data_IF_280525369643
#
_entry.id   IF_280525369643
#
_cell.length_a   1.000
_cell.length_b   1.000
_cell.length_c   1.000
_cell.angle_alpha   90.00
_cell.angle_beta   90.00
_cell.angle_gamma   90.00
#
_symmetry.space_group_name_H-M   'P 1'
#
loop_
_entity.id
_entity.type
_entity.pdbx_description
1 polymer ?
#
# COMPACT_ATOMS: atom_id res chain seq x y z
N UNK A 1 4.02 -12.20 -30.81
CA UNK A 1 4.93 -11.98 -29.65
C UNK A 1 3.87 -12.34 -28.78
N UNK A 2 4.20 -13.41 -27.85
CA UNK A 2 3.82 -13.84 -26.78
C UNK A 2 3.98 -12.80 -25.44
N UNK A 3 2.89 -12.32 -25.17
CA UNK A 3 2.83 -11.46 -23.91
C UNK A 3 2.43 -12.45 -22.64
N UNK A 4 3.80 -12.70 -21.61
CA UNK A 4 4.30 -13.47 -20.37
C UNK A 4 2.85 -12.65 -19.41
N UNK A 5 1.73 -13.64 -18.93
CA UNK A 5 0.22 -12.95 -18.38
C UNK A 5 1.39 -13.19 -16.66
N UNK A 6 1.96 -12.12 -15.82
CA UNK A 6 2.62 -12.51 -14.67
C UNK A 6 1.41 -13.30 -13.92
N UNK A 7 1.70 -14.62 -13.66
CA UNK A 7 0.31 -15.93 -12.47
C UNK A 7 0.30 -14.80 -11.18
N UNK A 8 -0.73 -15.26 -11.09
CA UNK A 8 -1.04 -14.32 -9.75
C UNK A 8 -0.16 -14.37 -8.39
N UNK A 9 0.32 -15.36 -8.72
CA UNK A 9 1.55 -15.65 -7.80
C UNK A 9 2.51 -15.02 -7.61
N UNK A 10 2.55 -14.09 -8.68
CA UNK A 10 4.11 -13.08 -8.78
C UNK A 10 2.88 -11.71 -8.64
N UNK A 11 1.69 -11.09 -8.67
CA UNK A 11 1.54 -10.33 -8.33
C UNK A 11 1.64 -10.23 -6.83
N UNK A 12 1.04 -11.73 -6.89
CA UNK A 12 0.75 -11.77 -5.08
C UNK A 12 2.01 -11.74 -4.53
N UNK A 13 3.20 -12.25 -4.84
CA UNK A 13 4.56 -12.50 -4.36
C UNK A 13 4.91 -10.94 -4.09
N UNK A 14 4.37 -9.86 -5.07
CA UNK A 14 4.76 -8.07 -5.66
C UNK A 14 4.00 -7.67 -4.35
N UNK A 15 2.37 -7.73 -4.15
CA UNK A 15 2.18 -7.14 -3.00
C UNK A 15 2.18 -7.70 -1.85
N UNK A 16 2.30 -8.78 -1.53
CA UNK A 16 3.04 -9.17 -0.39
C UNK A 16 4.43 -9.09 0.06
N UNK A 17 5.28 -8.49 -0.73
CA UNK A 17 6.31 -7.53 -0.15
C UNK A 17 6.03 -6.29 -0.08
N UNK A 18 4.94 -5.79 -0.02
CA UNK A 18 4.28 -4.61 1.11
C UNK A 18 3.64 -4.60 1.39
N UNK A 19 2.65 -5.55 1.59
CA UNK A 19 1.85 -6.29 2.55
C UNK A 19 1.37 -7.30 3.14
N UNK A 20 0.92 -7.87 3.91
CA UNK A 20 0.33 -9.39 4.35
C UNK A 20 -0.96 -9.46 3.51
N UNK A 21 -1.03 -10.54 2.28
CA UNK A 21 -2.41 -10.61 1.79
C UNK A 21 -2.99 -11.09 2.93
N UNK A 22 -3.30 -11.83 3.85
CA UNK A 22 -3.71 -12.13 4.79
C UNK A 22 -4.51 -11.71 5.72
N UNK A 23 -3.71 -10.96 5.80
CA UNK A 23 -4.03 -9.88 7.45
C UNK A 23 -4.29 -8.13 7.03
N UNK A 24 -3.72 -7.79 5.82
CA UNK A 24 -4.11 -6.33 5.80
C UNK A 24 -3.41 -6.36 4.05
N UNK A 25 -4.26 -6.57 3.28
CA UNK A 25 -3.83 -6.68 2.01
C UNK A 25 -3.59 -5.33 1.15
N UNK A 26 -3.94 -4.42 1.87
CA UNK A 26 -4.24 -2.90 0.89
C UNK A 26 -3.65 -2.23 1.22
N UNK A 27 -2.11 -1.45 0.45
CA UNK A 27 -1.36 -0.93 0.83
C UNK A 27 -1.83 0.86 1.13
N UNK A 28 -1.74 1.47 2.04
CA UNK A 28 -2.46 3.29 2.18
C UNK A 28 -1.14 3.99 2.43
N UNK A 29 -1.51 5.14 1.99
CA UNK A 29 -0.49 5.97 2.68
C UNK A 29 -1.70 6.71 3.69
N UNK A 30 -1.63 6.99 5.04
CA UNK A 30 -2.08 7.03 6.37
C UNK A 30 -1.53 8.49 7.02
N UNK A 31 -2.24 9.51 6.93
CA UNK A 31 -1.79 10.64 8.09
C UNK A 31 -1.34 10.20 9.65
N UNK A 32 -0.77 10.56 10.13
CA UNK A 32 -0.35 10.69 11.47
C UNK A 32 -1.40 11.45 12.42
N UNK A 33 -2.55 10.67 12.80
CA UNK A 33 -3.45 11.70 13.73
C UNK A 33 -2.73 11.47 14.91
N UNK A 34 -2.39 13.12 15.96
CA UNK A 34 -1.58 12.85 16.77
C UNK A 34 -2.47 12.32 18.46
N UNK A 35 -4.09 12.17 17.95
CA UNK A 35 -4.81 11.25 18.90
C UNK A 35 -4.95 9.94 18.83
N UNK A 36 -3.77 8.65 17.94
CA UNK A 36 -3.77 7.91 18.54
C UNK A 36 -4.71 6.49 17.32
N UNK A 37 -5.83 7.28 17.53
CA UNK A 37 -6.76 6.21 16.33
C UNK A 37 -8.06 7.21 16.03
N UNK A 38 -8.40 6.91 15.13
CA UNK A 38 -9.79 6.92 14.37
C UNK A 38 -10.05 7.28 13.10
N UNK A 39 -9.19 8.80 12.85
CA UNK A 39 -9.34 9.19 11.65
C UNK A 39 -7.99 8.92 10.67
N UNK A 40 -7.67 8.09 10.44
CA UNK A 40 -6.41 8.20 9.39
C UNK A 40 -6.91 8.41 7.88
N UNK A 41 -6.46 9.86 7.90
CA UNK A 41 -6.95 9.94 6.53
C UNK A 41 -5.78 9.40 5.53
N UNK A 42 -6.43 7.92 4.81
CA UNK A 42 -5.96 7.71 4.42
C UNK A 42 -6.61 7.45 2.94
N UNK A 43 -4.96 7.81 2.00
CA UNK A 43 -5.52 8.05 0.35
C UNK A 43 -4.50 6.43 -0.41
N UNK A 44 -5.09 6.12 -1.40
CA UNK A 44 -4.33 5.03 -2.34
C UNK A 44 -3.35 5.67 -2.55
N UNK A 45 -1.99 5.26 -2.68
CA UNK A 45 -0.76 5.70 -3.30
C UNK A 45 -0.96 6.28 -4.86
N UNK A 46 -0.25 6.68 -5.15
CA UNK A 46 -0.39 6.90 -6.68
C UNK A 46 0.20 5.85 -7.55
N UNK A 47 -0.48 5.81 -8.68
CA UNK A 47 -0.34 5.30 -9.93
C UNK A 47 0.98 5.35 -10.52
N UNK A 48 2.26 4.55 -10.73
CA UNK A 48 1.70 3.20 -10.65
C UNK A 48 2.13 2.39 -9.36
N UNK A 49 1.75 1.63 -8.49
CA UNK A 49 2.53 1.41 -7.34
C UNK A 49 3.12 0.75 -7.19
N UNK A 50 4.29 1.74 -5.92
CA UNK A 50 5.52 1.03 -5.85
C UNK A 50 5.73 -0.73 -5.98
N UNK A 51 6.62 -1.73 -5.73
CA UNK A 51 6.64 -2.75 -5.85
C UNK A 51 7.60 -3.17 -4.18
N UNK A 52 8.15 -1.97 -3.74
CA UNK A 52 8.95 -1.97 -3.09
C UNK A 52 8.77 -1.39 -1.51
N UNK A 53 8.86 -2.13 -0.61
CA UNK A 53 8.67 -1.09 0.58
C UNK A 53 9.81 0.09 0.38
N UNK A 54 11.06 0.11 -0.06
CA UNK A 54 11.32 1.78 0.49
C UNK A 54 10.64 2.88 -0.23
N UNK A 55 10.59 2.59 -1.65
CA UNK A 55 9.71 3.28 -2.52
C UNK A 55 8.63 3.29 -2.17
N UNK A 56 7.86 2.41 -1.51
CA UNK A 56 6.54 3.24 -0.43
C UNK A 56 6.03 3.66 0.50
N UNK A 57 7.12 3.40 1.39
CA UNK A 57 7.79 4.45 2.18
C UNK A 57 7.88 5.73 1.68
N UNK A 58 8.66 6.19 0.76
CA UNK A 58 9.33 7.13 0.05
C UNK A 58 7.99 8.15 -0.29
N UNK A 59 7.26 7.21 -1.17
CA UNK A 59 6.18 8.11 -1.81
C UNK A 59 5.26 8.73 -0.24
N UNK A 60 4.56 7.50 0.24
CA UNK A 60 3.78 8.18 1.50
C UNK A 60 4.70 9.25 2.36
N UNK A 61 5.90 9.45 2.40
CA UNK A 61 6.68 10.20 3.32
C UNK A 61 6.16 11.70 2.48
N UNK A 62 6.64 11.37 1.10
CA UNK A 62 6.53 12.74 0.38
C UNK A 62 5.34 13.69 -0.11
N UNK A 63 4.07 12.89 0.96
CA UNK A 63 2.69 13.12 1.19
C UNK A 63 2.77 13.54 2.30
N UNK A 64 3.48 13.53 3.55
CA UNK A 64 3.19 13.74 4.96
C UNK A 64 2.70 12.60 5.46
N UNK A 65 2.35 11.18 4.67
CA UNK A 65 1.87 10.42 5.61
C UNK A 65 3.03 9.37 5.46
N UNK A 66 2.23 8.10 6.61
CA UNK A 66 3.21 6.86 6.49
C UNK A 66 2.54 6.11 5.95
N UNK A 67 3.12 4.73 5.46
CA UNK A 67 2.61 3.36 4.66
C UNK A 67 2.23 2.53 5.60
N UNK A 68 1.18 2.07 5.18
CA UNK A 68 0.25 1.43 6.34
C UNK A 68 -0.35 0.30 5.55
N UNK A 69 -0.61 -0.88 5.67
CA UNK A 69 -1.40 -1.74 5.18
C UNK A 69 -3.00 -1.96 5.93
N UNK A 70 -4.04 -1.87 5.27
CA UNK A 70 -5.17 -2.31 5.76
C UNK A 70 -5.79 -3.01 5.39
N UNK A 71 -7.14 -3.99 6.14
CA UNK A 71 -7.90 -4.92 5.44
C UNK A 71 -8.52 -4.66 4.58
N UNK A 72 -9.59 -3.41 5.36
CA UNK A 72 -10.58 -2.81 4.47
C UNK A 72 -9.70 -1.21 3.44
N UNK A 73 -10.01 -1.36 2.68
CA UNK A 73 -9.64 -0.22 1.43
C UNK A 73 -10.97 1.01 2.16
N UNK A 74 -10.36 1.46 3.16
CA UNK A 74 -11.01 2.87 3.50
C UNK A 74 -10.64 3.98 2.87
N UNK A 75 -10.51 4.14 1.37
CA UNK A 75 -10.45 5.40 0.67
C UNK A 75 -11.75 6.25 0.85
N UNK A 76 -11.09 7.00 1.33
CA UNK A 76 -12.52 7.98 1.16
C UNK A 76 -12.23 8.99 0.35
#
# INVERSE_FOLDING_TARGET
AAVASPTFSELESRQSRLCPASTAPNPLCCATDVLGVANLDCASPPNPIPSDIPSFNNICAANGQRSRCCLVSLVR
#
